data_IF_567205291004
#
_entry.id   IF_567205291004
#
_cell.length_a   1.000
_cell.length_b   1.000
_cell.length_c   1.000
_cell.angle_alpha   90.00
_cell.angle_beta   90.00
_cell.angle_gamma   90.00
#
_symmetry.space_group_name_H-M   'P 1'
#
loop_
_entity.id
_entity.type
_entity.pdbx_description
1 polymer ?
#
# COMPACT_ATOMS: atom_id res chain seq x y z
N UNK A 1 17.93 -33.56 12.57
CA UNK A 1 17.38 -32.65 13.24
C UNK A 1 16.56 -31.28 12.58
N UNK A 2 15.16 -32.11 12.13
CA UNK A 2 13.72 -32.02 11.70
C UNK A 2 13.59 -30.12 11.63
N UNK A 3 14.05 -29.68 11.13
CA UNK A 3 13.32 -27.79 11.42
C UNK A 3 11.87 -28.21 10.84
N UNK A 4 11.14 -28.16 11.91
CA UNK A 4 9.47 -28.16 11.68
C UNK A 4 9.09 -26.80 10.88
N UNK A 5 8.58 -26.72 9.32
CA UNK A 5 8.10 -25.89 8.75
C UNK A 5 6.49 -25.33 9.45
N UNK A 6 6.30 -24.64 10.64
CA UNK A 6 5.82 -23.94 10.84
C UNK A 6 5.11 -22.70 9.71
N UNK A 7 4.59 -22.85 8.64
CA UNK A 7 3.74 -22.08 8.14
C UNK A 7 2.60 -22.88 8.29
N UNK A 8 1.76 -22.25 9.08
CA UNK A 8 0.37 -22.92 9.41
C UNK A 8 -0.22 -21.83 8.56
N UNK A 9 -0.71 -22.35 7.18
CA UNK A 9 -1.51 -22.30 6.22
C UNK A 9 -2.97 -21.60 6.40
N UNK A 10 -2.84 -20.15 7.00
CA UNK A 10 -4.35 -20.06 7.22
C UNK A 10 -5.23 -20.65 6.61
N UNK A 11 -6.18 -21.00 6.73
CA UNK A 11 -7.35 -22.17 6.10
C UNK A 11 -8.40 -21.16 5.02
N UNK A 12 -8.97 -21.39 4.51
CA UNK A 12 -10.01 -20.95 3.97
C UNK A 12 -11.08 -20.15 4.44
N UNK A 13 -11.99 -20.34 5.62
CA UNK A 13 -12.57 -20.46 6.54
C UNK A 13 -12.44 -19.05 7.03
N UNK A 14 -11.03 -18.98 8.03
CA UNK A 14 -10.49 -17.99 8.17
C UNK A 14 -10.19 -17.14 7.21
N UNK A 15 -9.70 -17.14 6.00
CA UNK A 15 -9.32 -15.99 5.36
C UNK A 15 -10.92 -15.45 4.95
N UNK A 16 -11.91 -15.86 4.85
CA UNK A 16 -13.17 -15.18 4.51
C UNK A 16 -13.50 -14.69 5.54
N UNK A 17 -13.31 -14.91 6.89
CA UNK A 17 -13.65 -14.21 8.21
C UNK A 17 -13.44 -12.87 8.54
N UNK A 18 -11.96 -12.95 8.26
CA UNK A 18 -11.18 -11.61 7.94
C UNK A 18 -11.41 -10.82 7.00
N UNK A 19 -11.99 -11.30 5.66
CA UNK A 19 -12.06 -10.81 4.55
C UNK A 19 -13.32 -10.08 4.63
N UNK A 20 -14.60 -10.38 5.44
CA UNK A 20 -16.06 -10.16 5.93
C UNK A 20 -15.50 -9.13 6.86
N UNK A 21 -14.63 -9.33 7.81
CA UNK A 21 -14.57 -8.33 8.60
C UNK A 21 -14.02 -7.09 8.17
N UNK A 22 -12.65 -7.09 7.69
CA UNK A 22 -12.34 -6.36 6.53
C UNK A 22 -13.65 -5.07 5.81
N UNK A 23 -14.27 -5.78 5.18
CA UNK A 23 -15.31 -5.64 4.80
C UNK A 23 -16.50 -4.96 5.36
N UNK A 24 -16.68 -4.58 6.86
CA UNK A 24 -17.28 -3.70 7.63
C UNK A 24 -16.72 -2.91 7.39
N UNK A 25 -15.42 -2.72 7.67
CA UNK A 25 -14.41 -1.26 7.39
C UNK A 25 -14.77 -0.30 6.51
N UNK A 26 -13.91 -1.24 5.15
CA UNK A 26 -13.94 -0.57 3.94
C UNK A 26 -15.05 -1.20 2.80
N UNK A 27 -16.42 -1.01 2.20
CA UNK A 27 -16.75 -2.00 1.12
C UNK A 27 -16.15 -2.46 0.24
N UNK A 28 -14.99 -1.52 -0.24
CA UNK A 28 -14.65 -1.49 -1.49
C UNK A 28 -13.22 -2.58 -1.19
N UNK A 29 -13.05 -3.18 -0.39
CA UNK A 29 -12.09 -3.96 -0.02
C UNK A 29 -12.48 -5.53 -1.39
N UNK A 30 -11.56 -5.42 -1.61
CA UNK A 30 -11.72 -6.50 -2.35
C UNK A 30 -10.10 -7.99 -2.92
N UNK A 31 -10.74 -8.83 -2.58
CA UNK A 31 -8.93 -10.11 -2.68
C UNK A 31 -8.86 -9.98 -4.33
N UNK A 32 -7.44 -10.00 -4.45
CA UNK A 32 -6.66 -10.42 -5.27
C UNK A 32 -5.83 -10.94 -5.69
N UNK A 33 -5.44 -12.00 -7.25
CA UNK A 33 -4.00 -12.89 -6.50
C UNK A 33 -2.93 -11.80 -7.22
N UNK A 34 -2.29 -12.28 -6.51
CA UNK A 34 -0.60 -11.41 -6.39
C UNK A 34 -0.13 -11.35 -8.27
N UNK A 35 -0.39 -12.04 -9.29
CA UNK A 35 -0.01 -12.14 -10.52
C UNK A 35 -0.85 -10.95 -11.23
N UNK A 36 -1.88 -10.37 -10.91
CA UNK A 36 -2.38 -9.53 -11.16
C UNK A 36 -1.16 -8.10 -11.04
N UNK A 37 -0.43 -8.19 -9.79
CA UNK A 37 0.26 -7.21 -9.50
C UNK A 37 1.89 -7.05 -10.44
N UNK A 38 2.19 -6.25 -11.35
CA UNK A 38 2.87 -6.15 -12.68
C UNK A 38 4.23 -4.69 -11.09
N UNK A 39 5.40 -5.27 -11.21
CA UNK A 39 6.70 -4.61 -10.37
C UNK A 39 6.77 -3.94 -12.43
N UNK A 40 7.10 -2.55 -12.04
CA UNK A 40 7.76 -2.21 -12.90
C UNK A 40 8.82 -1.67 -12.95
N UNK A 41 10.02 -1.64 -13.68
CA UNK A 41 10.94 -1.31 -13.53
C UNK A 41 11.79 -0.23 -13.26
N UNK A 42 10.84 0.57 -14.22
CA UNK A 42 10.60 2.07 -14.51
C UNK A 42 11.14 3.15 -12.65
N UNK A 43 10.38 2.61 -12.12
CA UNK A 43 10.07 3.00 -10.89
C UNK A 43 11.45 3.58 -9.97
N UNK A 44 12.38 3.03 -10.22
CA UNK A 44 13.80 3.37 -9.82
C UNK A 44 14.59 4.63 -10.68
N UNK A 45 13.87 4.45 -12.29
CA UNK A 45 14.37 5.82 -12.25
C UNK A 45 13.31 7.10 -12.23
N UNK A 46 12.19 7.26 -12.03
CA UNK A 46 11.25 7.91 -10.78
C UNK A 46 11.98 8.36 -9.93
N UNK A 47 11.83 7.63 -8.87
CA UNK A 47 13.14 7.63 -7.89
C UNK A 47 14.40 8.66 -8.65
N UNK A 48 15.52 8.33 -9.42
CA UNK A 48 16.76 8.63 -9.22
C UNK A 48 16.66 10.08 -10.32
N UNK A 49 15.51 10.62 -11.21
CA UNK A 49 15.29 11.75 -12.33
C UNK A 49 13.80 12.48 -11.61
N UNK A 50 13.55 12.21 -11.07
CA UNK A 50 11.78 12.74 -10.83
C UNK A 50 11.87 12.87 -9.41
N UNK A 51 12.48 12.44 -8.15
CA UNK A 51 12.48 12.92 -6.74
C UNK A 51 13.41 13.75 -6.47
N UNK A 52 12.72 15.12 -5.61
CA UNK A 52 13.64 16.21 -4.97
C UNK A 52 14.13 16.05 -3.54
N UNK A 53 14.08 14.61 -3.10
CA UNK A 53 14.69 14.08 -2.14
C UNK A 53 15.55 12.91 -2.54
N UNK A 54 16.14 12.76 -3.71
CA UNK A 54 16.59 11.36 -3.95
C UNK A 54 18.06 11.53 -3.34
N UNK A 55 18.82 10.37 -2.37
CA UNK A 55 19.99 10.15 -1.82
C UNK A 55 19.63 10.24 -0.39
N UNK A 56 18.40 10.97 0.06
CA UNK A 56 18.24 12.01 1.73
C UNK A 56 18.12 11.16 2.64
N UNK A 57 17.27 9.90 1.96
CA UNK A 57 16.95 8.71 2.81
C UNK A 57 17.55 7.11 2.06
N UNK A 58 17.00 6.56 3.25
CA UNK A 58 17.80 5.13 2.87
C UNK A 58 16.48 4.52 2.30
N UNK A 59 16.01 4.83 1.95
CA UNK A 59 14.73 4.30 1.07
C UNK A 59 14.73 4.73 -0.26
N UNK A 60 15.74 5.27 -0.65
CA UNK A 60 16.48 5.45 -2.20
C UNK A 60 17.48 4.43 -2.63
N UNK A 61 17.42 4.16 -3.80
CA UNK A 61 18.52 3.34 -4.58
C UNK A 61 19.88 4.00 -4.23
N UNK A 62 21.32 2.87 -3.34
CA UNK A 62 21.35 1.25 -3.57
C UNK A 62 20.33 0.63 -2.56
N UNK A 63 19.81 1.62 -1.17
CA UNK A 63 19.42 0.85 -0.31
C UNK A 63 17.97 0.02 -0.21
N UNK A 64 17.10 0.95 -1.20
CA UNK A 64 15.70 0.18 -1.58
C UNK A 64 16.14 -1.05 -2.84
N UNK A 65 15.13 -1.92 -2.34
CA UNK A 65 14.89 -3.34 -3.46
C UNK A 65 15.11 -2.76 -4.48
N UNK A 66 15.68 -3.77 -5.34
CA UNK A 66 15.79 -3.75 -6.80
C UNK A 66 14.09 -4.20 -7.03
N UNK A 67 13.84 -3.95 -8.37
CA UNK A 67 12.51 -4.49 -9.06
C UNK A 67 12.23 -5.88 -8.73
N UNK A 68 13.43 -6.56 -9.09
CA UNK A 68 13.82 -8.13 -9.12
C UNK A 68 13.58 -8.30 -7.98
N UNK A 69 13.72 -8.04 -6.98
CA UNK A 69 14.07 -8.45 -5.44
C UNK A 69 12.38 -8.40 -5.24
N UNK A 70 11.82 -7.46 -5.54
CA UNK A 70 10.57 -6.98 -5.51
C UNK A 70 9.52 -8.11 -5.90
N UNK A 71 9.77 -8.10 -7.32
CA UNK A 71 9.09 -9.42 -7.71
C UNK A 71 9.36 -10.71 -6.73
N UNK A 72 10.23 -11.17 -6.46
CA UNK A 72 10.63 -12.22 -5.66
C UNK A 72 9.64 -12.12 -4.51
N UNK A 73 9.61 -10.97 -3.31
CA UNK A 73 9.01 -10.70 -2.34
C UNK A 73 7.80 -10.79 -2.14
N UNK A 74 6.59 -10.49 -3.70
CA UNK A 74 5.42 -10.38 -4.35
C UNK A 74 5.00 -11.91 -4.78
N UNK A 75 6.32 -12.42 -5.21
CA UNK A 75 5.53 -13.95 -5.67
C UNK A 75 5.81 -15.12 -4.19
N UNK A 76 6.07 -14.87 -3.06
CA UNK A 76 5.44 -15.48 -1.85
C UNK A 76 4.10 -15.21 -1.53
N UNK A 77 3.57 -14.22 -1.65
CA UNK A 77 2.12 -14.15 -1.58
C UNK A 77 1.44 -14.76 -2.41
N UNK A 78 0.22 -15.20 -2.37
CA UNK A 78 -0.73 -15.45 -3.34
C UNK A 78 -1.94 -14.89 -3.86
N UNK A 79 -2.03 -14.02 -2.57
CA UNK A 79 -3.30 -12.97 -2.74
C UNK A 79 -3.34 -11.86 -2.09
N UNK A 80 -3.67 -11.08 -2.59
CA UNK A 80 -3.18 -9.69 -2.13
C UNK A 80 -4.96 -8.93 -1.78
N UNK A 81 -5.01 -7.62 -1.21
CA UNK A 81 -6.78 -6.94 -0.73
C UNK A 81 -6.16 -5.49 -1.61
N UNK A 82 -7.16 -5.35 -2.58
CA UNK A 82 -7.40 -4.21 -3.37
C UNK A 82 -8.74 -3.43 -2.50
N UNK A 83 -7.78 -1.61 -2.36
CA UNK A 83 -8.75 -1.37 -1.39
C UNK A 83 -8.61 0.30 -2.22
N UNK A 84 -10.37 1.05 -2.70
CA UNK A 84 -10.35 2.06 -3.58
C UNK A 84 -10.89 3.09 -2.35
N UNK A 85 -10.21 4.20 -2.15
CA UNK A 85 -10.39 5.36 -0.95
C UNK A 85 -10.56 6.59 -1.94
N UNK A 86 -11.85 7.52 -2.20
CA UNK A 86 -12.26 8.58 -2.89
C UNK A 86 -11.50 9.60 -2.12
N UNK A 87 -10.23 10.51 -2.89
CA UNK A 87 -9.76 11.21 -2.00
C UNK A 87 -10.68 12.73 -3.09
N UNK A 88 -11.72 13.14 -2.50
CA UNK A 88 -11.95 14.77 -2.96
C UNK A 88 -11.13 15.75 -2.68
N UNK A 89 -10.40 16.40 -3.36
CA UNK A 89 -9.96 17.67 -2.48
C UNK A 89 -10.61 18.70 -3.01
N UNK A 90 -10.91 19.51 -1.54
CA UNK A 90 -11.97 20.20 -1.25
C UNK A 90 -11.68 21.71 -2.41
N UNK A 91 -12.92 22.84 -3.03
CA UNK A 91 -12.17 23.92 -3.64
C UNK A 91 -10.98 25.03 -3.54
N UNK A 92 -10.10 24.99 -4.06
CA UNK A 92 -9.00 25.74 -3.73
C UNK A 92 -7.59 25.07 -3.29
N UNK A 93 -7.79 23.64 -3.79
CA UNK A 93 -7.03 22.98 -3.18
C UNK A 93 -5.49 23.02 -4.10
N UNK A 94 -4.08 22.69 -3.66
CA UNK A 94 -3.22 22.42 -4.75
C UNK A 94 -2.97 21.20 -4.98
N UNK A 95 -2.89 20.70 -6.31
CA UNK A 95 -2.85 19.11 -6.83
C UNK A 95 -1.47 19.04 -5.88
N UNK A 96 -0.39 19.79 -5.58
CA UNK A 96 0.63 18.86 -5.40
C UNK A 96 0.40 18.74 -3.52
N UNK A 97 -0.51 18.46 -2.75
CA UNK A 97 -1.59 18.63 -1.97
C UNK A 97 -2.50 16.92 -1.92
N UNK A 98 -2.60 16.48 -2.89
CA UNK A 98 -3.52 15.81 -3.56
C UNK A 98 -3.74 14.51 -1.99
N UNK A 99 -2.16 14.43 -1.99
CA UNK A 99 -2.16 12.91 -1.01
C UNK A 99 -2.57 13.25 0.11
N UNK A 100 -2.71 14.62 0.95
CA UNK A 100 -3.05 14.81 2.03
C UNK A 100 -4.33 13.92 2.28
N UNK A 101 -5.34 14.28 1.40
CA UNK A 101 -7.18 14.20 1.26
C UNK A 101 -7.52 12.34 1.39
N UNK A 102 -6.11 11.97 0.55
CA UNK A 102 -6.32 10.29 0.88
C UNK A 102 -5.89 9.94 2.31
N UNK A 103 -4.83 10.30 2.95
CA UNK A 103 -5.02 10.33 4.29
C UNK A 103 -6.41 10.77 4.99
N UNK A 104 -6.77 11.59 4.82
CA UNK A 104 -8.37 12.30 5.29
C UNK A 104 -9.38 10.74 5.05
N UNK A 105 -9.50 10.26 3.84
CA UNK A 105 -10.38 9.13 3.61
C UNK A 105 -10.07 8.24 4.03
N UNK A 106 -8.65 7.65 4.26
CA UNK A 106 -8.24 6.50 5.35
C UNK A 106 -8.62 6.49 6.59
N UNK A 107 -8.32 7.79 7.28
CA UNK A 107 -8.56 8.14 8.39
C UNK A 107 -10.17 7.79 8.82
N UNK A 108 -11.05 8.33 8.22
CA UNK A 108 -12.14 8.50 8.34
C UNK A 108 -12.62 6.82 8.22
N UNK A 109 -12.36 6.14 7.72
CA UNK A 109 -12.50 4.61 7.48
C UNK A 109 -12.32 4.42 9.00
N UNK A 110 -10.44 4.22 9.00
CA UNK A 110 -10.15 3.77 10.26
C UNK A 110 -10.27 4.18 11.60
N UNK A 111 -10.96 5.21 11.86
CA UNK A 111 -10.90 6.20 13.26
C UNK A 111 -12.43 6.33 13.44
N UNK A 112 -13.15 6.82 12.74
CA UNK A 112 -14.79 7.17 13.11
C UNK A 112 -14.43 8.63 13.17
N UNK A 113 -15.71 9.43 13.01
CA UNK A 113 -15.87 10.98 13.88
C UNK A 113 -15.19 10.81 15.45
N UNK A 114 -14.24 11.56 15.42
CA UNK A 114 -13.76 12.04 17.16
C UNK A 114 -12.93 11.84 17.76
N UNK A 115 -11.03 11.47 17.09
CA UNK A 115 -10.58 10.73 18.18
C UNK A 115 -9.08 12.12 17.73
N UNK A 116 -9.23 13.10 18.41
CA UNK A 116 -8.44 13.91 18.40
C UNK A 116 -6.93 14.16 19.03
N UNK A 117 -6.47 12.49 18.98
CA UNK A 117 -5.24 12.38 19.85
C UNK A 117 -4.22 11.84 19.16
N UNK A 118 -3.89 11.58 18.44
CA UNK A 118 -2.07 11.30 17.56
C UNK A 118 -1.86 12.51 16.54
N UNK A 119 -1.50 13.36 17.41
CA UNK A 119 0.01 14.48 16.98
C UNK A 119 1.31 13.62 16.36
N UNK A 120 1.12 12.01 16.41
CA UNK A 120 2.58 11.45 16.73
C UNK A 120 2.67 10.08 16.34
N UNK A 121 1.76 9.22 15.89
CA UNK A 121 1.37 7.96 15.31
C UNK A 121 1.78 7.46 13.58
N UNK A 122 1.99 8.68 12.81
CA UNK A 122 1.79 8.45 11.44
C UNK A 122 3.28 8.18 10.99
N UNK A 123 4.05 7.13 11.79
CA UNK A 123 4.90 6.72 11.19
C UNK A 123 5.54 5.28 11.18
N UNK A 124 4.64 4.37 10.81
CA UNK A 124 4.14 2.48 10.55
C UNK A 124 3.46 2.18 9.02
N UNK A 125 2.66 3.27 8.80
CA UNK A 125 1.97 2.48 7.86
C UNK A 125 2.50 2.90 6.22
N UNK A 126 3.65 2.26 6.22
CA UNK A 126 4.21 2.79 5.18
C UNK A 126 4.09 3.41 3.59
N UNK A 127 5.62 3.54 4.08
CA UNK A 127 6.00 5.47 2.93
C UNK A 127 6.41 4.38 1.14
N UNK A 128 5.26 3.50 1.04
CA UNK A 128 5.48 2.84 -0.60
C UNK A 128 4.25 3.52 -1.25
N UNK A 129 4.42 4.76 -1.97
CA UNK A 129 3.83 5.28 -2.82
C UNK A 129 2.97 4.40 -3.25
N UNK A 130 2.20 3.87 -3.21
CA UNK A 130 0.79 2.87 -4.01
C UNK A 130 0.22 4.34 -4.61
N UNK A 131 1.07 5.12 -5.52
CA UNK A 131 0.35 5.30 -6.63
C UNK A 131 -0.03 4.47 -7.63
N UNK A 132 -1.11 3.96 -7.60
CA UNK A 132 -1.91 3.63 -8.40
C UNK A 132 -2.17 4.56 -9.77
N UNK A 133 -0.94 4.81 -10.14
CA UNK A 133 -1.35 5.38 -11.36
C UNK A 133 -1.85 4.87 -12.34
N UNK A 134 -3.02 4.64 -12.44
CA UNK A 134 -3.80 4.14 -13.03
C UNK A 134 -3.86 4.62 -14.72
N UNK A 135 -2.69 4.20 -15.54
CA UNK A 135 -1.97 3.69 -16.29
C UNK A 135 -2.25 3.02 -17.27
N UNK A 136 -3.24 2.88 -17.79
CA UNK A 136 -4.09 1.86 -19.10
C UNK A 136 -2.43 2.05 -20.17
N UNK A 137 -1.56 1.08 -20.10
CA UNK A 137 -0.78 0.82 -21.06
C UNK A 137 -0.28 -0.63 -21.69
N UNK A 138 -1.10 -0.71 -22.85
CA UNK A 138 -1.29 -2.55 -23.26
C UNK A 138 0.21 -3.29 -22.84
#
# INVERSE_FOLDING_TARGET
MKIKKEAELMNSEDRNRILFELQSIHPDIRPISTDLIVVADWVRLKCRYGCRAYGKHLCCPPFAPSPEEMRRVVSEYKTAILARFLAEPGPGTDPRHIHHYLWDSIDQVLFGEGCSLWDGAAGLILSQEFTIQYSERR
#
